data_IF_461219517951
#
_entry.id   IF_461219517951
#
_cell.length_a   1.000
_cell.length_b   1.000
_cell.length_c   1.000
_cell.angle_alpha   90.00
_cell.angle_beta   90.00
_cell.angle_gamma   90.00
#
_symmetry.space_group_name_H-M   'P 1'
#
loop_
_entity.id
_entity.type
_entity.pdbx_description
1 polymer ?
#
# COMPACT_ATOMS: atom_id res chain seq x y z
N UNK A 1 13.39 22.68 -25.58
CA UNK A 1 12.11 21.46 -24.96
C UNK A 1 12.92 20.25 -24.88
N UNK A 2 13.02 19.77 -23.78
CA UNK A 2 13.64 18.48 -24.16
C UNK A 2 12.33 17.13 -24.49
N UNK A 3 12.94 15.70 -24.38
CA UNK A 3 12.12 14.67 -25.14
C UNK A 3 10.87 14.71 -23.98
N UNK A 4 11.86 14.42 -22.77
CA UNK A 4 10.77 14.34 -21.51
C UNK A 4 8.96 15.79 -21.69
N UNK A 5 9.74 16.89 -22.07
CA UNK A 5 9.03 17.62 -21.83
C UNK A 5 7.71 18.21 -23.21
N UNK A 6 8.61 17.67 -24.44
CA UNK A 6 7.30 17.11 -25.22
C UNK A 6 6.38 16.10 -25.40
N UNK A 7 6.86 14.92 -24.53
CA UNK A 7 5.90 13.95 -23.74
C UNK A 7 5.40 14.42 -22.59
N UNK A 8 5.36 15.37 -22.08
CA UNK A 8 4.59 15.27 -20.34
C UNK A 8 3.88 16.73 -21.62
N UNK A 9 3.70 17.59 -22.34
CA UNK A 9 3.00 18.22 -22.84
C UNK A 9 1.88 17.46 -24.07
N UNK A 10 1.82 16.86 -24.30
CA UNK A 10 1.60 15.59 -25.06
C UNK A 10 0.55 14.81 -24.39
N UNK A 11 1.06 14.48 -23.30
CA UNK A 11 0.64 13.45 -22.22
C UNK A 11 -0.84 14.18 -21.53
N UNK A 12 -0.35 15.53 -21.05
CA UNK A 12 -1.85 16.40 -20.58
C UNK A 12 -2.98 16.85 -21.67
N UNK A 13 -2.84 16.34 -22.98
CA UNK A 13 -4.29 16.45 -23.59
C UNK A 13 -4.91 15.48 -23.16
N UNK A 14 -4.57 14.21 -22.63
CA UNK A 14 -5.46 12.99 -22.72
C UNK A 14 -5.42 12.01 -21.33
N UNK A 15 -4.30 12.64 -20.57
CA UNK A 15 -4.11 12.12 -19.34
C UNK A 15 -4.10 13.54 -18.37
N UNK A 16 -5.48 13.36 -17.48
CA UNK A 16 -5.59 14.45 -16.29
C UNK A 16 -4.00 14.30 -15.43
N UNK A 17 -3.67 15.65 -15.27
CA UNK A 17 -2.18 15.88 -15.17
C UNK A 17 -1.05 15.70 -15.57
N UNK A 18 -1.40 14.68 -16.89
CA UNK A 18 -0.52 14.32 -17.85
C UNK A 18 0.11 13.01 -17.22
N UNK A 19 -0.40 12.37 -16.38
CA UNK A 19 0.29 10.77 -15.29
C UNK A 19 -0.43 9.97 -15.22
N UNK A 20 -0.87 8.97 -14.95
CA UNK A 20 -1.47 7.73 -14.18
C UNK A 20 -1.55 7.42 -13.01
N UNK A 21 -0.77 8.25 -12.30
CA UNK A 21 -0.39 8.01 -10.99
C UNK A 21 -0.29 9.94 -10.36
N UNK A 22 -0.93 10.02 -9.34
CA UNK A 22 -0.29 11.81 -9.36
C UNK A 22 0.89 12.29 -8.53
N UNK A 23 1.87 11.05 -8.19
CA UNK A 23 2.91 11.70 -7.57
C UNK A 23 3.66 11.61 -8.28
N UNK A 24 3.95 11.14 -9.39
CA UNK A 24 4.72 11.33 -10.93
C UNK A 24 4.57 12.69 -11.73
N UNK A 25 3.51 13.57 -11.61
CA UNK A 25 3.40 15.05 -12.18
C UNK A 25 4.46 15.79 -11.27
N UNK A 26 5.07 15.30 -10.45
CA UNK A 26 6.49 15.97 -9.47
C UNK A 26 5.50 17.23 -9.38
N UNK A 27 4.39 17.89 -8.89
CA UNK A 27 3.70 18.70 -8.24
C UNK A 27 4.62 19.28 -6.75
N UNK A 28 4.99 18.26 -5.93
CA UNK A 28 5.43 18.49 -4.76
C UNK A 28 7.25 19.26 -4.62
N UNK A 29 7.83 18.75 -6.29
CA UNK A 29 9.18 18.75 -6.48
C UNK A 29 9.13 19.99 -7.34
N UNK A 30 8.23 20.46 -7.86
CA UNK A 30 8.32 21.49 -9.06
C UNK A 30 9.30 20.65 -10.20
N UNK A 31 9.22 21.28 -11.19
CA UNK A 31 9.29 21.17 -12.87
C UNK A 31 8.71 19.98 -13.46
N UNK A 32 8.57 19.43 -14.69
CA UNK A 32 8.48 18.47 -15.49
C UNK A 32 9.30 16.89 -15.23
N UNK A 33 8.48 16.22 -15.15
CA UNK A 33 8.53 14.39 -14.51
C UNK A 33 9.10 13.94 -15.55
N UNK A 34 10.28 13.33 -15.71
CA UNK A 34 11.09 12.39 -16.34
C UNK A 34 10.49 11.55 -17.10
N UNK A 35 10.30 11.31 -18.11
CA UNK A 35 9.74 10.03 -19.33
C UNK A 35 11.04 8.98 -19.02
N UNK A 36 10.90 8.14 -18.07
CA UNK A 36 11.77 6.70 -18.21
C UNK A 36 11.90 5.89 -19.56
N UNK A 37 12.74 5.28 -20.44
CA UNK A 37 13.03 4.54 -21.47
C UNK A 37 13.17 3.40 -20.98
N UNK A 38 14.25 3.00 -20.25
CA UNK A 38 15.12 2.01 -19.91
C UNK A 38 15.65 1.75 -18.51
N UNK A 39 15.18 0.63 -17.85
CA UNK A 39 16.32 0.90 -16.66
C UNK A 39 16.73 -0.83 -16.37
N UNK A 40 17.94 -0.59 -15.63
CA UNK A 40 18.82 -1.60 -15.69
C UNK A 40 19.77 -2.12 -15.03
N UNK A 41 19.36 -3.09 -13.73
CA UNK A 41 20.25 -2.85 -12.41
C UNK A 41 19.77 -1.82 -11.40
N UNK A 42 20.87 -0.80 -11.16
CA UNK A 42 20.42 0.17 -10.19
C UNK A 42 20.39 1.46 -10.99
N UNK A 43 19.95 1.47 -12.30
CA UNK A 43 19.87 2.99 -12.93
C UNK A 43 18.55 3.02 -13.57
N UNK A 44 17.89 3.94 -13.96
CA UNK A 44 17.14 4.43 -14.96
C UNK A 44 17.53 5.38 -15.89
N UNK A 45 17.08 5.11 -17.13
CA UNK A 45 17.69 6.23 -18.33
C UNK A 45 16.10 6.92 -18.82
N UNK A 46 16.14 8.28 -19.12
CA UNK A 46 15.11 8.40 -19.27
C UNK A 46 15.73 8.92 -20.85
N UNK A 47 14.64 9.63 -21.43
CA UNK A 47 14.23 9.89 -23.03
C UNK A 47 14.68 10.49 -23.54
N UNK A 48 15.54 11.12 -22.95
CA UNK A 48 16.63 12.32 -23.57
C UNK A 48 18.06 11.45 -23.53
N UNK A 49 17.98 10.48 -22.81
CA UNK A 49 19.38 8.72 -22.51
C UNK A 49 20.15 9.44 -21.12
N UNK A 50 19.70 10.63 -20.43
CA UNK A 50 20.26 10.56 -19.45
C UNK A 50 20.17 9.67 -18.45
N UNK A 51 20.78 9.42 -17.42
CA UNK A 51 21.29 7.92 -16.45
C UNK A 51 20.95 8.63 -14.97
N UNK A 52 20.46 8.03 -14.46
CA UNK A 52 20.31 8.19 -13.15
C UNK A 52 20.25 6.75 -12.01
N UNK A 53 21.24 6.98 -11.28
CA UNK A 53 21.26 6.17 -9.64
C UNK A 53 19.95 6.29 -9.35
N UNK A 54 19.02 5.13 -9.14
CA UNK A 54 17.63 5.20 -9.14
C UNK A 54 17.24 4.83 -7.35
N UNK A 55 16.65 5.40 -6.81
CA UNK A 55 16.51 5.39 -5.34
C UNK A 55 14.68 4.91 -4.99
N UNK A 56 14.12 4.82 -5.94
CA UNK A 56 13.10 5.12 -6.15
C UNK A 56 12.27 3.64 -6.41
N UNK A 57 13.08 2.51 -7.29
CA UNK A 57 13.21 1.18 -7.50
C UNK A 57 11.62 0.66 -7.76
N UNK A 58 11.10 1.36 -8.78
CA UNK A 58 9.47 1.53 -8.45
C UNK A 58 8.18 1.50 -7.65
N UNK A 59 9.32 2.04 -6.44
CA UNK A 59 8.26 1.77 -5.41
C UNK A 59 8.69 1.21 -4.22
N UNK A 60 9.11 0.21 -5.14
CA UNK A 60 9.14 -1.19 -4.04
C UNK A 60 9.88 -2.22 -4.32
N UNK A 61 9.48 -2.48 -5.78
CA UNK A 61 9.60 -4.18 -6.16
C UNK A 61 11.08 -4.48 -6.88
N UNK A 62 11.72 -3.30 -7.00
CA UNK A 62 12.97 -4.13 -8.20
C UNK A 62 14.01 -3.84 -6.94
N UNK A 63 14.07 -4.66 -6.10
CA UNK A 63 14.98 -5.16 -4.60
C UNK A 63 16.05 -6.02 -5.06
N UNK A 64 16.01 -7.03 -6.27
CA UNK A 64 17.05 -7.44 -7.06
C UNK A 64 17.55 -6.28 -8.14
N UNK A 65 17.05 -5.24 -8.08
CA UNK A 65 17.66 -4.29 -9.14
C UNK A 65 16.83 -4.46 -10.15
N UNK A 66 16.48 -3.75 -11.33
CA UNK A 66 15.68 -3.82 -12.64
C UNK A 66 16.48 -4.40 -13.55
N UNK A 67 15.25 -5.09 -14.24
CA UNK A 67 15.45 -5.87 -15.46
C UNK A 67 16.38 -7.39 -15.48
N UNK A 68 16.03 -7.62 -13.88
CA UNK A 68 17.11 -8.68 -13.59
C UNK A 68 16.97 -9.78 -14.28
N UNK A 69 18.14 -10.48 -15.08
CA UNK A 69 18.39 -11.47 -16.15
C UNK A 69 16.94 -12.44 -15.73
N UNK A 70 17.42 -13.49 -14.80
CA UNK A 70 16.79 -14.44 -13.84
C UNK A 70 14.72 -14.04 -14.19
N UNK A 71 14.49 -12.75 -13.76
CA UNK A 71 13.00 -12.16 -13.18
C UNK A 71 12.96 -12.10 -15.34
N UNK A 72 13.59 -11.60 -15.81
CA UNK A 72 13.19 -11.16 -17.18
C UNK A 72 12.91 -12.71 -18.18
N UNK A 73 13.59 -13.33 -17.98
CA UNK A 73 13.75 -14.74 -18.76
C UNK A 73 12.90 -15.36 -18.57
N UNK A 74 12.61 -15.99 -16.50
CA UNK A 74 11.01 -16.21 -16.45
C UNK A 74 9.54 -15.44 -17.15
N UNK A 75 9.70 -14.46 -16.95
CA UNK A 75 8.40 -13.68 -17.67
C UNK A 75 8.47 -13.60 -19.28
N UNK A 76 9.42 -14.04 -20.20
CA UNK A 76 9.34 -14.24 -20.80
C UNK A 76 8.70 -15.52 -21.47
N UNK A 77 9.42 -16.78 -20.75
CA UNK A 77 9.14 -17.65 -20.79
C UNK A 77 7.81 -18.26 -20.81
N UNK A 78 7.65 -17.86 -19.81
CA UNK A 78 5.76 -17.89 -19.39
C UNK A 78 5.22 -16.97 -20.26
N UNK A 79 5.31 -16.09 -21.02
CA UNK A 79 4.28 -15.39 -22.14
C UNK A 79 4.01 -16.29 -23.19
N UNK A 80 5.18 -17.24 -23.48
CA UNK A 80 5.29 -18.25 -24.30
C UNK A 80 3.66 -19.07 -24.23
N UNK A 81 3.58 -19.27 -22.89
CA UNK A 81 2.73 -20.26 -22.71
C UNK A 81 0.60 -18.97 -22.89
N UNK A 82 1.20 -18.31 -23.26
CA UNK A 82 -0.31 -17.16 -23.06
C UNK A 82 0.22 -16.00 -21.79
N UNK A 83 -0.73 -15.17 -22.09
CA UNK A 83 -0.78 -14.07 -21.25
C UNK A 83 -1.69 -13.79 -19.76
N UNK A 84 -2.78 -14.42 -20.49
CA UNK A 84 -4.12 -15.15 -18.95
C UNK A 84 -5.15 -16.05 -19.48
N UNK A 85 -5.20 -16.70 -18.54
CA UNK A 85 -6.51 -17.89 -18.72
C UNK A 85 -7.43 -17.64 -18.43
N UNK A 86 -7.71 -16.94 -17.58
CA UNK A 86 -9.13 -16.83 -16.33
C UNK A 86 -9.87 -18.23 -15.99
N UNK A 87 -8.51 -19.24 -15.86
CA UNK A 87 -8.85 -20.20 -14.94
C UNK A 87 -7.35 -20.82 -14.04
N UNK A 88 -7.76 -21.54 -12.94
CA UNK A 88 -6.66 -21.78 -11.88
C UNK A 88 -5.27 -22.26 -13.14
N UNK A 89 -4.20 -22.05 -12.70
CA UNK A 89 -3.07 -22.67 -12.76
C UNK A 89 -1.55 -23.10 -11.84
N UNK A 90 -0.98 -24.15 -12.07
CA UNK A 90 0.01 -24.60 -11.28
C UNK A 90 0.62 -23.43 -10.21
N UNK A 91 1.45 -22.41 -10.62
CA UNK A 91 2.31 -21.42 -10.68
C UNK A 91 1.80 -20.52 -9.08
N UNK A 92 0.38 -20.50 -8.91
CA UNK A 92 -0.86 -19.81 -8.41
C UNK A 92 -0.40 -20.87 -7.07
N UNK A 93 -0.63 -22.51 -7.20
CA UNK A 93 0.00 -22.86 -5.65
C UNK A 93 0.98 -23.00 -5.43
N UNK A 94 2.25 -22.76 -6.12
CA UNK A 94 3.60 -22.50 -5.33
C UNK A 94 4.36 -21.09 -5.43
N UNK A 95 3.44 -19.88 -5.49
CA UNK A 95 3.13 -18.79 -4.84
C UNK A 95 2.88 -18.74 -3.79
N UNK A 96 1.48 -19.46 -3.81
CA UNK A 96 0.83 -19.91 -2.11
C UNK A 96 1.63 -20.09 -1.18
N UNK A 97 1.96 -21.27 -1.48
CA UNK A 97 3.15 -22.44 -0.83
C UNK A 97 4.14 -21.77 -0.48
N UNK A 98 4.74 -20.74 -1.57
CA UNK A 98 6.07 -20.23 -1.00
C UNK A 98 5.70 -19.01 -0.23
N UNK A 99 4.99 -18.05 0.25
CA UNK A 99 4.47 -17.27 0.65
C UNK A 99 4.09 -17.28 2.02
N UNK A 100 3.41 -18.88 2.13
CA UNK A 100 3.00 -19.19 3.55
C UNK A 100 4.46 -19.59 3.77
N UNK A 101 5.17 -20.24 3.63
CA UNK A 101 6.85 -21.01 4.09
C UNK A 101 7.34 -19.10 4.36
N UNK A 102 7.30 -18.88 3.87
CA UNK A 102 8.82 -17.76 3.77
C UNK A 102 7.26 -16.30 4.95
N UNK A 103 6.30 -16.42 5.18
CA UNK A 103 5.39 -15.78 5.98
C UNK A 103 4.21 -16.33 6.90
N UNK A 104 4.98 -17.02 7.76
CA UNK A 104 4.21 -17.86 9.00
C UNK A 104 2.95 -17.40 9.74
N UNK A 105 2.61 -16.35 9.47
CA UNK A 105 1.28 -15.48 9.94
C UNK A 105 0.40 -15.94 8.68
N UNK A 106 0.40 -16.31 7.80
CA UNK A 106 0.26 -16.36 6.28
C UNK A 106 -0.40 -17.97 6.01
N UNK A 107 -0.79 -19.01 6.62
CA UNK A 107 -1.76 -19.93 6.24
C UNK A 107 -2.73 -20.00 5.23
N UNK A 108 -3.21 -19.19 4.79
CA UNK A 108 -3.94 -19.00 3.33
C UNK A 108 -3.81 -17.54 2.87
N UNK A 109 -3.62 -17.68 1.42
CA UNK A 109 -3.23 -16.28 0.63
C UNK A 109 -4.11 -16.24 -0.78
N UNK A 110 -4.71 -15.29 -0.91
CA UNK A 110 -5.36 -14.53 -1.71
C UNK A 110 -4.70 -13.80 -2.72
N UNK A 111 -4.17 -14.07 -4.20
CA UNK A 111 -3.99 -12.92 -5.01
C UNK A 111 -4.52 -11.96 -5.47
N UNK A 112 -4.24 -11.08 -5.72
CA UNK A 112 -4.91 -9.65 -6.04
C UNK A 112 -4.33 -8.73 -6.96
N UNK A 113 -4.95 -8.21 -7.78
CA UNK A 113 -4.13 -7.27 -9.02
C UNK A 113 -3.56 -5.25 -8.16
N UNK A 114 -3.57 -5.77 -7.10
CA UNK A 114 -3.08 -4.33 -6.26
C UNK A 114 -3.09 -4.45 -5.05
N UNK A 115 -2.14 -3.73 -4.60
CA UNK A 115 -2.53 -3.17 -2.89
C UNK A 115 -3.71 -2.56 -2.17
N UNK A 116 -4.64 -2.18 -2.84
CA UNK A 116 -5.38 -1.51 -2.59
C UNK A 116 -6.65 -2.11 -2.97
N UNK A 117 -6.65 -3.86 -3.55
CA UNK A 117 -7.44 -4.60 -3.30
C UNK A 117 -7.50 -5.56 -2.60
N UNK A 118 -5.83 -5.59 -2.10
CA UNK A 118 -5.98 -6.28 -1.12
C UNK A 118 -6.33 -5.67 0.41
N UNK A 119 -6.07 -4.51 0.58
CA UNK A 119 -6.62 -3.88 1.70
C UNK A 119 -8.22 -3.87 1.71
N UNK A 120 -9.05 -3.78 0.85
CA UNK A 120 -10.18 -3.83 0.30
C UNK A 120 -10.98 -5.00 1.05
N UNK A 121 -9.83 -5.85 0.25
CA UNK A 121 -10.36 -7.50 0.76
C UNK A 121 -10.21 -7.84 2.49
N UNK A 122 -8.86 -7.55 2.71
CA UNK A 122 -8.99 -7.98 4.06
C UNK A 122 -9.58 -7.17 5.31
N UNK A 123 -10.17 -5.96 4.97
CA UNK A 123 -10.99 -4.99 5.85
C UNK A 123 -12.33 -5.94 5.79
N UNK A 124 -12.78 -5.83 4.56
CA UNK A 124 -13.97 -6.55 4.42
C UNK A 124 -14.13 -7.87 5.05
N UNK A 125 -12.65 -8.76 4.92
CA UNK A 125 -12.87 -9.83 5.46
C UNK A 125 -12.69 -10.13 7.31
N UNK A 126 -12.16 -8.71 7.82
CA UNK A 126 -12.43 -8.79 8.91
C UNK A 126 -13.55 -8.02 9.68
N UNK A 127 -14.67 -7.24 8.90
CA UNK A 127 -15.63 -6.91 8.94
C UNK A 127 -16.66 -7.52 9.23
N UNK A 128 -16.55 -8.68 8.47
CA UNK A 128 -16.97 -10.42 8.22
C UNK A 128 -17.13 -10.86 8.96
N UNK A 129 -15.61 -11.45 9.65
CA UNK A 129 -15.09 -11.90 10.79
C UNK A 129 -16.13 -11.59 12.14
N UNK A 130 -15.56 -10.52 12.31
CA UNK A 130 -16.13 -9.68 13.48
C UNK A 130 -17.89 -9.79 13.57
N UNK A 131 -18.65 -8.90 12.49
CA UNK A 131 -19.64 -8.69 12.76
C UNK A 131 -19.33 -7.40 12.98
N UNK A 132 -18.47 -6.40 13.17
CA UNK A 132 -18.72 -4.90 13.48
C UNK A 132 -18.14 -4.09 12.10
N UNK A 133 -18.44 -2.89 12.36
CA UNK A 133 -18.29 -1.75 11.35
C UNK A 133 -16.77 -1.33 11.30
N UNK A 134 -16.65 -0.86 11.72
CA UNK A 134 -15.42 0.40 12.16
C UNK A 134 -13.90 -0.34 11.82
N UNK A 135 -12.86 0.77 11.49
CA UNK A 135 -11.80 0.52 11.44
C UNK A 135 -10.84 1.49 12.10
N UNK A 136 -9.86 1.15 12.68
CA UNK A 136 -8.99 2.28 12.80
C UNK A 136 -7.56 2.15 11.84
N UNK A 137 -7.25 3.19 11.26
CA UNK A 137 -5.82 3.28 10.95
C UNK A 137 -5.20 4.64 11.44
N UNK A 138 -4.17 4.62 10.93
CA UNK A 138 -2.84 6.24 11.42
C UNK A 138 -2.88 6.90 10.20
N UNK A 139 -2.95 8.26 10.79
CA UNK A 139 -2.65 9.26 9.92
C UNK A 139 -1.22 9.50 9.21
N UNK A 140 -0.89 9.24 7.80
CA UNK A 140 0.02 9.70 7.02
C UNK A 140 -0.21 8.10 6.74
N UNK A 141 -0.17 6.72 7.28
CA UNK A 141 -0.07 5.51 6.37
C UNK A 141 -1.14 5.69 5.05
N UNK A 142 -0.55 4.81 4.31
CA UNK A 142 -1.65 5.00 3.07
C UNK A 142 -1.94 3.29 2.66
N UNK A 143 -3.37 2.92 2.75
CA UNK A 143 -3.60 1.55 2.25
C UNK A 143 -4.28 1.36 0.94
N UNK A 144 -4.21 2.52 0.32
CA UNK A 144 -5.14 2.33 -0.92
C UNK A 144 -6.28 3.70 -0.97
N UNK A 145 -6.99 3.59 -1.99
CA UNK A 145 -7.64 4.88 -2.31
C UNK A 145 -9.29 4.37 -2.25
N UNK A 146 -9.38 3.09 -1.39
CA UNK A 146 -10.42 2.70 -1.54
C UNK A 146 -11.56 4.00 -0.46
N UNK A 147 -12.62 3.88 -1.15
CA UNK A 147 -13.84 5.11 -0.16
C UNK A 147 -13.37 5.78 1.53
N UNK A 148 -13.67 4.17 2.27
CA UNK A 148 -13.70 3.78 3.28
C UNK A 148 -12.06 4.11 4.42
N UNK A 149 -11.09 4.56 3.13
CA UNK A 149 -9.88 5.23 3.73
C UNK A 149 -9.30 6.19 3.46
N UNK A 150 -10.20 7.27 2.59
CA UNK A 150 -9.99 8.80 1.82
C UNK A 150 -10.81 9.48 3.43
N UNK A 151 -10.64 9.24 4.51
CA UNK A 151 -11.29 9.84 5.74
C UNK A 151 -9.76 10.37 6.53
N UNK A 152 -9.65 11.91 6.61
CA UNK A 152 -9.33 12.37 7.47
C UNK A 152 -9.58 12.41 9.13
N UNK A 153 -8.85 12.36 10.28
CA UNK A 153 -9.16 13.08 11.53
C UNK A 153 -9.83 14.08 11.80
N UNK A 154 -10.87 13.82 12.34
CA UNK A 154 -11.95 15.24 12.91
C UNK A 154 -11.22 16.21 13.97
N UNK A 155 -11.94 16.92 14.13
CA UNK A 155 -11.15 17.82 15.26
C UNK A 155 -10.56 17.73 16.65
N UNK A 156 -10.92 16.63 16.97
CA UNK A 156 -10.51 15.54 18.08
C UNK A 156 -10.16 14.28 18.09
N UNK A 157 -9.52 13.67 18.71
CA UNK A 157 -8.59 12.33 18.21
C UNK A 157 -10.07 10.98 18.03
N UNK A 158 -11.24 11.39 18.82
CA UNK A 158 -12.21 10.74 19.27
C UNK A 158 -13.54 10.97 18.14
N UNK A 159 -13.90 11.97 17.47
CA UNK A 159 -14.16 12.93 16.67
C UNK A 159 -14.37 11.41 15.32
N UNK A 160 -15.31 11.78 14.78
CA UNK A 160 -15.63 10.73 13.71
C UNK A 160 -14.77 11.90 12.67
N UNK A 161 -14.43 10.57 11.61
CA UNK A 161 -13.60 11.16 10.61
C UNK A 161 -14.50 12.10 9.58
N UNK A 162 -14.05 12.67 8.83
CA UNK A 162 -14.55 13.42 7.42
C UNK A 162 -13.83 13.18 6.44
N UNK A 163 -14.53 12.71 5.21
CA UNK A 163 -13.88 12.82 4.26
C UNK A 163 -12.71 13.70 3.44
N UNK A 164 -11.56 13.17 2.90
CA UNK A 164 -10.02 13.64 2.09
C UNK A 164 -10.38 13.94 1.10
N UNK A 165 -10.93 13.68 0.41
CA UNK A 165 -11.34 13.93 -1.36
C UNK A 165 -13.09 14.43 -1.27
N UNK A 166 -13.38 14.78 -2.60
CA UNK A 166 -14.91 15.29 -2.80
C UNK A 166 -15.04 13.74 -3.77
N UNK A 167 -16.03 13.73 -3.50
CA UNK A 167 -16.93 12.54 -4.13
C UNK A 167 -17.06 11.29 -3.14
N UNK A 168 -16.32 11.11 -2.18
CA UNK A 168 -16.58 10.48 -0.85
C UNK A 168 -17.60 10.67 0.22
N UNK A 169 -18.88 9.39 0.02
CA UNK A 169 -19.62 9.72 1.10
C UNK A 169 -19.30 9.69 2.32
N UNK A 170 -20.32 10.73 2.72
CA UNK A 170 -20.08 11.16 4.47
C UNK A 170 -20.02 10.03 5.31
N UNK A 171 -21.57 9.60 5.06
CA UNK A 171 -21.64 7.97 5.88
C UNK A 171 -20.40 7.24 6.19
N UNK A 172 -19.57 6.90 4.66
CA UNK A 172 -18.13 6.12 5.43
C UNK A 172 -17.57 6.79 6.51
N UNK A 173 -17.39 8.13 6.75
CA UNK A 173 -16.50 8.15 7.66
C UNK A 173 -16.43 8.14 9.07
N UNK A 174 -18.18 7.86 9.23
CA UNK A 174 -18.26 7.19 10.45
C UNK A 174 -17.95 6.16 10.78
N UNK A 175 -17.16 5.31 9.68
CA UNK A 175 -16.87 3.33 10.01
C UNK A 175 -15.32 3.82 9.83
N UNK A 176 -14.47 4.99 10.14
CA UNK A 176 -12.92 4.92 10.00
C UNK A 176 -12.80 5.91 11.07
N UNK A 177 -12.32 5.25 11.90
CA UNK A 177 -11.28 5.97 12.87
C UNK A 177 -9.94 6.45 12.64
N UNK A 178 -9.48 7.73 12.59
CA UNK A 178 -7.70 8.21 12.29
C UNK A 178 -7.29 8.63 13.18
N UNK A 179 -6.40 7.90 14.05
CA UNK A 179 -5.47 8.43 14.91
C UNK A 179 -4.14 8.72 14.69
N UNK A 180 -3.25 9.16 15.57
CA UNK A 180 -1.36 9.57 15.40
C UNK A 180 -1.07 8.54 15.18
N UNK A 181 0.06 8.10 14.04
CA UNK A 181 0.86 7.25 14.09
C UNK A 181 1.88 7.43 14.94
N UNK A 182 2.20 5.71 15.74
CA UNK A 182 2.81 6.02 16.59
C UNK A 182 2.62 6.75 18.23
N UNK A 183 1.50 6.39 18.05
CA UNK A 183 0.25 7.18 19.66
C UNK A 183 -0.18 5.81 20.39
N UNK A 184 0.73 4.96 20.69
CA UNK A 184 -0.38 3.99 21.59
C UNK A 184 -1.31 4.14 22.17
N UNK A 185 -0.65 5.42 22.92
CA UNK A 185 -2.27 5.99 24.43
C UNK A 185 -3.25 6.40 23.61
N UNK A 186 -3.47 7.17 22.59
CA UNK A 186 -4.25 7.55 21.72
C UNK A 186 -4.89 6.20 21.42
N UNK A 187 -4.34 4.67 20.79
CA UNK A 187 -5.21 3.83 20.17
C UNK A 187 -5.64 2.97 21.51
N UNK A 188 -4.74 2.98 22.60
CA UNK A 188 -5.78 2.58 23.76
C UNK A 188 -6.91 2.98 24.27
N UNK A 189 -7.04 4.76 24.42
CA UNK A 189 -8.44 5.36 24.65
C UNK A 189 -9.18 4.92 23.58
N UNK A 190 -9.13 4.96 22.54
CA UNK A 190 -9.84 4.62 21.26
C UNK A 190 -10.49 3.21 21.42
N UNK A 191 -9.37 1.90 21.80
CA UNK A 191 -9.98 1.36 21.99
C UNK A 191 -10.93 0.78 23.35
N UNK A 192 -10.30 1.42 24.21
CA UNK A 192 -11.58 1.55 25.60
C UNK A 192 -12.72 2.02 25.17
N UNK A 193 -12.71 3.07 24.46
CA UNK A 193 -14.26 3.57 24.42
C UNK A 193 -15.26 2.44 23.29
N UNK A 194 -14.34 2.28 22.33
CA UNK A 194 -15.16 1.69 20.87
C UNK A 194 -14.98 0.43 20.59
N UNK A 195 -13.93 -0.34 21.23
CA UNK A 195 -12.90 -1.70 20.95
C UNK A 195 -14.34 -2.64 20.63
N UNK A 196 -14.86 -2.34 20.77
CA UNK A 196 -16.11 -3.49 20.69
C UNK A 196 -17.02 -3.18 19.48
N UNK A 197 -16.87 -2.60 19.00
CA UNK A 197 -17.56 -1.85 17.50
C UNK A 197 -16.07 -2.00 16.56
N UNK A 198 -14.69 -2.53 16.87
CA UNK A 198 -14.12 -2.12 16.19
C UNK A 198 -13.47 -3.67 15.20
N UNK A 199 -13.93 -4.00 14.26
CA UNK A 199 -13.36 -4.69 13.18
C UNK A 199 -11.86 -5.15 13.34
N UNK A 200 -11.17 -4.22 13.36
CA UNK A 200 -9.93 -4.37 12.49
C UNK A 200 -9.24 -3.07 13.40
N UNK A 201 -7.84 -2.97 13.31
CA UNK A 201 -6.90 -2.14 13.10
C UNK A 201 -5.90 -2.27 12.09
N UNK A 202 -5.31 -1.26 11.21
CA UNK A 202 -4.74 -1.26 10.21
C UNK A 202 -3.59 -0.37 9.90
N UNK A 203 -2.20 -0.96 9.62
CA UNK A 203 -1.12 -0.05 9.65
C UNK A 203 -0.21 -0.25 9.11
N UNK A 204 0.83 0.79 8.80
CA UNK A 204 2.48 0.26 8.02
C UNK A 204 2.95 -0.33 9.66
N UNK A 205 3.53 -0.75 9.14
CA UNK A 205 4.86 -1.36 10.23
C UNK A 205 5.76 -0.31 10.66
N UNK A 206 6.08 0.21 9.45
CA UNK A 206 6.59 1.03 9.36
C UNK A 206 6.55 1.96 7.78
N UNK A 207 6.35 3.18 8.06
CA UNK A 207 5.81 3.95 7.78
C UNK A 207 6.53 4.00 6.57
N UNK A 208 6.06 4.15 4.97
CA UNK A 208 6.58 4.75 3.73
C UNK A 208 5.75 5.83 3.17
N UNK A 209 4.31 6.09 3.20
CA UNK A 209 3.88 7.22 2.73
C UNK A 209 3.94 8.55 3.10
N UNK A 210 4.59 8.34 4.66
CA UNK A 210 5.03 10.12 4.60
C UNK A 210 6.20 10.21 5.35
N UNK A 211 7.19 9.63 4.24
CA UNK A 211 8.70 9.35 3.97
C UNK A 211 8.50 7.95 5.33
N UNK A 212 9.97 7.65 5.45
CA UNK A 212 10.63 6.65 6.07
C UNK A 212 10.00 7.23 7.81
N UNK A 213 8.88 6.37 8.78
CA UNK A 213 8.95 6.56 9.82
C UNK A 213 9.05 5.15 10.70
N UNK A 214 9.81 4.36 11.33
CA UNK A 214 9.91 3.51 12.09
C UNK A 214 8.53 3.35 13.10
N UNK A 215 8.61 2.36 13.85
CA UNK A 215 7.70 2.32 14.76
C UNK A 215 8.43 2.80 16.07
N UNK A 216 7.93 3.05 16.58
CA UNK A 216 8.22 3.34 18.45
C UNK A 216 7.96 1.73 18.82
N UNK A 217 9.48 1.74 19.74
CA UNK A 217 9.31 -0.05 20.65
C UNK A 217 8.18 0.23 21.24
N UNK A 218 7.48 -0.83 20.90
CA UNK A 218 6.26 -1.49 22.18
C UNK A 218 4.92 -0.72 21.45
N UNK A 219 5.06 -0.44 20.20
CA UNK A 219 3.64 0.06 19.63
C UNK A 219 3.31 -0.73 18.91
N UNK A 220 4.06 -1.62 18.15
CA UNK A 220 3.60 -2.74 17.49
C UNK A 220 2.83 -4.01 18.46
N UNK A 221 3.63 -4.35 19.59
CA UNK A 221 3.60 -5.27 20.71
C UNK A 221 2.10 -4.69 20.94
N UNK A 222 2.22 -3.24 21.73
CA UNK A 222 0.65 -2.91 22.21
C UNK A 222 -0.28 -2.91 21.63
N UNK A 223 -0.17 -2.55 19.78
CA UNK A 223 -1.26 -2.84 19.03
C UNK A 223 -1.97 -4.27 19.23
N UNK A 224 -0.88 -5.14 18.71
CA UNK A 224 -0.66 -6.75 18.85
C UNK A 224 -2.27 -7.27 20.34
N UNK A 225 -1.65 -6.77 21.78
CA UNK A 225 -1.91 -6.91 23.16
C UNK A 225 -3.81 -6.43 22.77
N UNK A 226 -3.70 -4.81 22.35
CA UNK A 226 -5.25 -4.03 22.14
C UNK A 226 -5.99 -5.04 21.44
N UNK A 227 -5.84 -5.33 19.81
CA UNK A 227 -6.45 -6.04 19.45
C UNK A 227 -6.99 -7.38 19.36
N UNK A 228 -5.77 -8.11 20.19
CA UNK A 228 -6.35 -9.42 21.05
C UNK A 228 -7.55 -9.24 22.45
N UNK A 229 -6.90 -8.24 23.19
CA UNK A 229 -8.00 -8.24 24.08
C UNK A 229 -9.46 -7.34 23.48
N UNK A 230 -9.28 -6.67 22.70
CA UNK A 230 -11.17 -6.49 22.66
C UNK A 230 -11.96 -7.24 21.32
N UNK A 231 -10.89 -8.23 20.42
CA UNK A 231 -11.15 -9.44 19.62
C UNK A 231 -10.85 -8.41 18.37
N UNK A 232 -10.58 -7.64 18.25
CA UNK A 232 -10.23 -6.76 16.99
C UNK A 232 -8.84 -7.46 16.28
N UNK A 233 -9.23 -7.23 14.58
CA UNK A 233 -8.31 -8.11 13.45
C UNK A 233 -7.39 -6.90 13.32
N UNK A 234 -6.15 -7.69 13.71
CA UNK A 234 -4.71 -6.70 13.43
C UNK A 234 -4.59 -6.69 11.98
N UNK A 235 -4.43 -5.71 11.48
CA UNK A 235 -3.69 -6.04 9.65
C UNK A 235 -2.40 -5.40 9.68
N UNK A 236 -1.55 -5.83 8.93
CA UNK A 236 -0.21 -5.41 8.83
C UNK A 236 -0.29 -5.19 6.85
N UNK A 237 0.19 -3.97 7.17
CA UNK A 237 -0.12 -3.53 5.48
C UNK A 237 1.58 -3.61 5.12
N UNK A 238 2.14 -5.15 4.59
CA UNK A 238 3.37 -5.22 4.35
C UNK A 238 3.53 -5.15 2.53
N UNK A 239 2.88 -3.60 1.90
CA UNK A 239 2.72 -3.74 0.16
C UNK A 239 3.89 -3.04 0.22
N UNK A 240 5.03 -2.33 0.95
CA UNK A 240 6.06 -2.21 1.02
C UNK A 240 7.01 -2.57 1.82
N UNK A 241 6.64 -3.12 2.75
CA UNK A 241 7.73 -3.46 3.93
C UNK A 241 8.25 -4.89 3.59
N UNK A 242 7.18 -5.67 2.82
CA UNK A 242 7.10 -7.15 2.68
C UNK A 242 8.29 -7.46 1.99
N UNK A 243 9.14 -8.49 2.35
CA UNK A 243 10.34 -8.97 1.58
C UNK A 243 11.22 -8.10 1.75
N UNK A 244 11.45 -6.64 2.31
CA UNK A 244 12.35 -5.39 1.88
C UNK A 244 13.55 -6.11 3.23
N UNK A 245 12.73 -5.67 4.44
CA UNK A 245 13.66 -5.75 5.80
C UNK A 245 13.78 -7.40 6.11
N UNK A 246 13.30 -8.23 5.79
CA UNK A 246 13.84 -9.69 5.58
C UNK A 246 12.85 -10.47 5.22
N UNK A 247 12.89 -11.75 4.83
CA UNK A 247 12.25 -12.78 4.51
C UNK A 247 10.35 -13.29 4.92
N UNK A 248 10.56 -12.66 6.00
CA UNK A 248 9.40 -12.82 6.78
C UNK A 248 8.28 -12.41 6.79
N UNK A 249 7.97 -11.42 5.57
CA UNK A 249 7.42 -10.18 5.84
C UNK A 249 8.00 -9.26 6.41
#
# INVERSE_FOLDING_TARGET
>A
MSRSEALFERAKHTIPGGVNSPVRAFKAVGGTPRFMERAEGAYLFDADGKRYIDYVLSWGPMIMGHNHPRVREAVVEAAQSGLSFGCPTEIEIELAETISTLVPSMSLVRMTSSGTEATMSAIRLARGFTGRDKIIKFEGCYHGHSDSLLIKAGSGALTFGVPSSPGVPEVLAQHTVTLPFNDLGALEAAMDELGDQVACVITEPVAGNMNCIPSVEGYLEGMRELCTRHGAVLIFDEVMTGFRFGTGG
#
